data_IF_125170825486
#
_entry.id   IF_125170825486
#
_cell.length_a   1.000
_cell.length_b   1.000
_cell.length_c   1.000
_cell.angle_alpha   90.00
_cell.angle_beta   90.00
_cell.angle_gamma   90.00
#
_symmetry.space_group_name_H-M   'P 1'
#
loop_
_entity.id
_entity.type
_entity.pdbx_description
1 polymer ?
#
# COMPACT_ATOMS: atom_id res chain seq x y z
N UNK A 1 -71.01 -29.67 -30.36
CA UNK A 1 -70.42 -28.71 -30.49
C UNK A 1 -68.74 -29.87 -30.03
N UNK A 2 -68.09 -29.35 -30.91
CA UNK A 2 -66.73 -29.92 -31.11
C UNK A 2 -65.40 -29.39 -30.11
N UNK A 3 -65.21 -29.71 -28.92
CA UNK A 3 -63.73 -29.19 -28.91
C UNK A 3 -62.79 -29.49 -29.44
N UNK A 4 -62.78 -28.39 -29.39
CA UNK A 4 -60.77 -27.90 -30.42
C UNK A 4 -60.20 -28.30 -29.02
N UNK A 5 -59.06 -29.22 -29.04
CA UNK A 5 -57.89 -29.50 -28.55
C UNK A 5 -56.48 -28.88 -29.13
N UNK A 6 -56.41 -27.27 -28.17
CA UNK A 6 -54.84 -27.20 -28.44
C UNK A 6 -53.93 -27.25 -27.87
N UNK A 7 -53.09 -28.27 -29.10
CA UNK A 7 -51.96 -28.71 -28.61
C UNK A 7 -50.60 -27.58 -28.20
N UNK A 8 -50.90 -28.01 -27.08
CA UNK A 8 -49.83 -26.53 -26.04
C UNK A 8 -48.33 -26.90 -26.62
N UNK A 9 -47.64 -26.16 -27.70
CA UNK A 9 -46.43 -26.63 -27.94
C UNK A 9 -45.40 -26.10 -26.47
N UNK A 10 -44.79 -27.21 -26.19
CA UNK A 10 -44.17 -27.22 -25.01
C UNK A 10 -42.80 -26.03 -25.37
N UNK A 11 -42.26 -25.06 -25.30
CA UNK A 11 -41.44 -24.22 -25.39
C UNK A 11 -40.17 -25.23 -24.45
N UNK A 12 -39.27 -26.23 -25.23
CA UNK A 12 -38.00 -26.01 -24.51
C UNK A 12 -37.14 -24.94 -24.45
N UNK A 13 -37.16 -24.66 -23.29
CA UNK A 13 -36.21 -23.88 -22.98
C UNK A 13 -34.60 -24.20 -23.44
N UNK A 14 -33.75 -24.03 -24.46
CA UNK A 14 -32.50 -24.40 -24.53
C UNK A 14 -31.38 -23.44 -23.98
N UNK A 15 -31.22 -24.71 -22.64
CA UNK A 15 -30.19 -24.24 -21.24
C UNK A 15 -28.84 -24.15 -22.02
N UNK A 16 -28.39 -24.57 -22.72
CA UNK A 16 -26.91 -24.25 -23.04
C UNK A 16 -26.64 -23.23 -23.76
N UNK A 17 -27.85 -22.47 -24.40
CA UNK A 17 -27.60 -21.18 -24.31
C UNK A 17 -27.70 -20.33 -23.36
N UNK A 18 -28.84 -19.86 -22.18
CA UNK A 18 -28.22 -19.86 -21.19
C UNK A 18 -27.09 -20.12 -20.59
N UNK A 19 -26.45 -21.14 -20.36
CA UNK A 19 -25.13 -21.42 -19.90
C UNK A 19 -24.08 -20.76 -20.16
N UNK A 20 -24.36 -20.73 -21.61
CA UNK A 20 -22.84 -20.37 -22.14
C UNK A 20 -23.03 -18.27 -21.82
N UNK A 21 -24.10 -17.96 -21.78
CA UNK A 21 -24.01 -16.54 -21.80
C UNK A 21 -23.79 -16.41 -20.46
N UNK A 22 -24.18 -17.73 -19.39
CA UNK A 22 -24.23 -16.73 -17.83
C UNK A 22 -22.04 -17.05 -17.60
N UNK A 23 -21.67 -18.38 -18.15
CA UNK A 23 -20.49 -18.45 -18.18
C UNK A 23 -19.48 -17.49 -18.69
N UNK A 24 -20.28 -16.77 -20.42
CA UNK A 24 -19.50 -15.71 -20.38
C UNK A 24 -19.17 -14.66 -19.35
N UNK A 25 -20.51 -14.24 -18.78
CA UNK A 25 -20.59 -13.04 -17.67
C UNK A 25 -19.63 -13.46 -16.87
N UNK A 26 -19.60 -14.35 -16.42
CA UNK A 26 -18.66 -14.65 -15.25
C UNK A 26 -17.20 -14.32 -15.26
N UNK A 27 -16.53 -15.11 -16.69
CA UNK A 27 -15.57 -14.84 -16.81
C UNK A 27 -15.25 -13.40 -17.29
N UNK A 28 -15.98 -12.72 -17.99
CA UNK A 28 -15.65 -11.27 -17.96
C UNK A 28 -16.00 -10.38 -16.74
N UNK A 29 -16.79 -10.74 -15.85
CA UNK A 29 -16.54 -9.94 -14.43
C UNK A 29 -14.91 -10.26 -13.64
N UNK A 30 -14.54 -11.82 -13.97
CA UNK A 30 -13.40 -12.37 -13.47
C UNK A 30 -12.13 -11.42 -13.79
N UNK A 31 -12.34 -11.19 -15.13
CA UNK A 31 -11.29 -10.84 -15.52
C UNK A 31 -11.30 -9.36 -15.72
N UNK A 32 -12.03 -8.60 -15.54
CA UNK A 32 -12.81 -6.68 -15.33
C UNK A 32 -12.89 -6.73 -14.14
N UNK A 33 -12.65 -7.70 -12.92
CA UNK A 33 -12.59 -7.21 -11.43
C UNK A 33 -10.94 -7.00 -11.33
N UNK A 34 -11.02 -5.31 -10.53
CA UNK A 34 -9.76 -4.92 -10.11
C UNK A 34 -9.58 -5.17 -8.92
N UNK A 35 -8.85 -6.14 -8.33
CA UNK A 35 -8.41 -6.58 -7.42
C UNK A 35 -7.99 -4.97 -6.64
N UNK A 36 -8.23 -4.47 -5.61
CA UNK A 36 -8.50 -3.36 -4.76
C UNK A 36 -7.71 -4.07 -3.77
N UNK A 37 -6.40 -3.19 -3.68
CA UNK A 37 -4.94 -3.26 -2.81
C UNK A 37 -5.70 -2.95 -1.51
N UNK A 38 -5.73 -3.98 -0.55
CA UNK A 38 -6.07 -3.48 0.85
C UNK A 38 -5.21 -3.10 1.81
N UNK A 39 -5.59 -1.73 1.74
CA UNK A 39 -5.25 -1.32 2.54
C UNK A 39 -5.04 -0.99 4.24
N UNK A 40 -3.93 -1.17 5.38
CA UNK A 40 -3.61 -1.91 5.94
C UNK A 40 -4.68 -0.72 7.38
N UNK A 41 -5.04 0.45 7.42
CA UNK A 41 -6.12 0.62 7.80
C UNK A 41 -7.01 2.00 6.50
N UNK A 42 -8.55 2.00 6.81
CA UNK A 42 -9.64 2.44 6.18
C UNK A 42 -9.13 3.95 6.47
N UNK A 43 -7.93 4.95 5.49
CA UNK A 43 -8.69 6.55 5.65
C UNK A 43 -9.57 7.33 4.92
N UNK A 44 -10.61 7.49 5.75
CA UNK A 44 -11.74 8.10 5.02
C UNK A 44 -10.92 9.93 5.06
N UNK A 45 -10.46 9.90 3.56
CA UNK A 45 -9.79 11.38 3.47
C UNK A 45 -11.18 12.49 3.44
N UNK A 46 -11.05 13.69 3.94
CA UNK A 46 -11.88 14.30 4.09
C UNK A 46 -12.04 15.36 2.78
N UNK A 47 -13.60 15.38 2.23
CA UNK A 47 -14.12 16.11 0.83
C UNK A 47 -12.31 17.10 0.61
N UNK A 48 -12.17 17.31 -0.78
CA UNK A 48 -11.42 18.31 -1.41
C UNK A 48 -11.83 19.08 -2.59
N UNK A 49 -11.94 20.35 -2.12
CA UNK A 49 -12.45 21.11 -2.78
C UNK A 49 -11.13 21.46 -3.74
N UNK A 50 -9.88 21.12 -3.82
CA UNK A 50 -8.73 21.56 -4.79
C UNK A 50 -9.05 20.90 -6.14
N UNK A 51 -8.45 21.62 -7.03
CA UNK A 51 -9.48 21.68 -8.91
C UNK A 51 -7.61 21.09 -9.11
N UNK A 52 -6.36 20.86 -8.15
CA UNK A 52 -5.48 20.37 -8.59
C UNK A 52 -5.50 19.12 -8.05
N UNK A 53 -5.07 18.07 -10.12
CA UNK A 53 -5.14 16.67 -9.90
C UNK A 53 -4.35 16.08 -9.47
N UNK A 54 -4.12 15.44 -8.34
CA UNK A 54 -3.18 14.85 -7.43
C UNK A 54 -2.20 14.32 -8.79
N UNK A 55 -1.02 14.19 -8.96
CA UNK A 55 -0.04 13.87 -9.51
C UNK A 55 -0.58 12.44 -9.88
N UNK A 56 -0.21 11.92 -11.14
CA UNK A 56 -0.20 10.25 -10.90
C UNK A 56 0.81 9.36 -10.66
N UNK A 57 2.44 10.22 -10.80
CA UNK A 57 3.42 9.70 -9.98
C UNK A 57 3.50 9.49 -8.54
N UNK A 58 2.81 8.71 -8.30
CA UNK A 58 2.84 8.18 -6.71
C UNK A 58 3.90 7.49 -6.47
N UNK A 59 5.34 7.77 -5.52
CA UNK A 59 6.14 6.70 -5.64
C UNK A 59 5.79 6.42 -3.96
N UNK A 60 6.00 7.14 -3.22
CA UNK A 60 5.62 6.87 -1.91
C UNK A 60 4.12 7.65 -1.72
N UNK A 61 3.60 6.91 -0.32
CA UNK A 61 2.13 7.08 -0.14
C UNK A 61 2.30 7.35 1.54
N UNK A 62 2.02 8.24 2.22
CA UNK A 62 2.15 8.01 3.92
C UNK A 62 0.56 7.73 4.52
N UNK A 63 0.03 7.18 4.92
CA UNK A 63 -1.17 7.19 5.50
C UNK A 63 -0.98 7.50 6.83
N UNK A 64 -2.01 8.18 7.64
CA UNK A 64 -2.15 8.89 9.17
C UNK A 64 -3.53 8.15 9.29
N UNK A 65 -3.60 6.90 10.24
CA UNK A 65 -4.63 7.28 11.01
C UNK A 65 -5.42 7.99 11.73
N UNK A 66 -6.47 7.89 12.00
CA UNK A 66 -7.44 8.42 13.15
C UNK A 66 -6.65 8.39 14.92
N UNK A 67 -5.99 7.44 15.24
CA UNK A 67 -4.91 7.48 16.07
C UNK A 67 -3.88 7.94 16.32
N UNK A 68 -3.60 8.37 15.21
CA UNK A 68 -2.15 8.97 14.49
C UNK A 68 -0.92 8.08 14.31
N UNK A 69 -1.42 6.94 14.31
CA UNK A 69 -0.18 6.18 13.38
C UNK A 69 -0.09 6.23 12.39
N UNK A 70 0.85 5.91 12.28
CA UNK A 70 1.96 6.30 10.57
C UNK A 70 1.90 5.14 10.25
N UNK A 71 1.97 5.02 8.35
CA UNK A 71 2.10 3.64 7.87
C UNK A 71 2.52 4.05 6.26
N UNK A 72 3.58 3.53 5.36
CA UNK A 72 3.74 3.56 4.68
C UNK A 72 3.00 2.48 3.21
N UNK A 73 3.34 3.38 2.39
CA UNK A 73 2.56 2.53 0.83
C UNK A 73 3.94 3.07 0.34
N UNK A 74 4.72 1.69 -1.04
CA UNK A 74 5.55 2.04 -1.77
C UNK A 74 5.01 1.28 -3.00
N UNK A 75 5.12 2.60 -3.91
CA UNK A 75 4.20 2.17 -5.40
C UNK A 75 5.09 1.99 -6.95
N UNK A 76 6.23 2.77 -6.33
CA UNK A 76 7.16 2.49 -7.61
C UNK A 76 6.70 3.46 -8.67
N UNK A 77 7.40 3.52 -9.71
CA UNK A 77 7.08 4.33 -10.76
C UNK A 77 5.94 3.75 -12.39
N UNK A 78 5.49 4.38 -12.55
CA UNK A 78 4.02 3.93 -13.61
C UNK A 78 5.35 3.51 -15.05
N UNK A 79 5.87 3.72 -15.54
CA UNK A 79 6.69 3.43 -16.58
C UNK A 79 7.07 2.09 -16.45
N UNK A 80 7.22 1.35 -15.47
CA UNK A 80 7.73 -0.09 -15.15
C UNK A 80 9.28 -0.15 -15.59
N UNK A 81 9.69 1.09 -15.51
CA UNK A 81 11.19 0.94 -14.94
C UNK A 81 11.33 0.57 -13.69
N UNK A 82 11.03 1.04 -13.05
CA UNK A 82 11.12 0.52 -11.31
C UNK A 82 9.95 -0.29 -10.59
N UNK A 83 9.88 -1.20 -11.05
CA UNK A 83 8.85 -1.98 -10.35
C UNK A 83 8.40 -2.21 -8.59
N UNK A 84 7.21 -1.87 -8.25
CA UNK A 84 7.17 -1.69 -6.81
C UNK A 84 7.62 -2.62 -6.14
N UNK A 85 8.15 -4.05 -6.38
CA UNK A 85 8.71 -4.67 -5.46
C UNK A 85 10.03 -5.02 -5.09
N UNK A 86 10.64 -4.58 -6.35
CA UNK A 86 11.97 -4.25 -6.46
C UNK A 86 12.85 -2.72 -5.63
N UNK A 87 11.38 -1.79 -5.70
CA UNK A 87 11.71 -0.39 -5.00
C UNK A 87 11.18 -1.50 -3.39
N UNK A 88 10.33 -1.93 -3.15
CA UNK A 88 10.55 -2.44 -1.63
C UNK A 88 11.49 -3.17 -1.32
N UNK A 89 11.98 -3.97 -1.89
CA UNK A 89 13.40 -4.65 -1.53
C UNK A 89 14.06 -3.78 -1.27
N UNK A 90 14.66 -2.71 -1.89
CA UNK A 90 15.68 -1.72 -1.91
C UNK A 90 15.38 -0.79 -0.55
N UNK A 91 14.51 -0.59 -0.62
CA UNK A 91 14.20 0.21 0.76
C UNK A 91 14.52 -0.61 2.00
N UNK A 92 13.93 -1.73 2.29
CA UNK A 92 13.85 -2.34 3.32
C UNK A 92 15.68 -2.67 3.42
N UNK A 93 16.09 -2.68 2.55
CA UNK A 93 17.69 -3.10 3.28
C UNK A 93 18.47 -2.07 2.93
N UNK A 94 18.05 -1.19 2.59
CA UNK A 94 18.67 0.60 3.02
C UNK A 94 18.38 1.25 4.00
N UNK A 95 16.76 1.04 4.68
CA UNK A 95 16.52 1.01 6.10
C UNK A 95 17.24 0.41 7.21
N UNK A 96 16.89 -0.83 7.04
CA UNK A 96 17.87 -1.82 8.00
C UNK A 96 19.14 -1.72 8.20
N UNK A 97 19.73 -1.09 7.03
CA UNK A 97 21.32 -1.03 7.10
C UNK A 97 21.30 0.12 7.74
N UNK A 98 20.84 1.68 8.05
CA UNK A 98 20.69 3.17 8.22
C UNK A 98 20.05 2.20 9.79
N UNK A 99 18.87 1.98 9.90
CA UNK A 99 19.21 1.26 11.75
C UNK A 99 20.09 1.09 11.88
N UNK A 100 21.12 -0.06 11.79
CA UNK A 100 21.47 -0.84 12.47
C UNK A 100 22.81 0.25 12.43
N UNK A 101 23.49 0.89 11.68
CA UNK A 101 23.99 2.02 11.66
C UNK A 101 23.88 3.20 13.01
N UNK A 102 22.57 2.95 13.52
CA UNK A 102 22.67 4.45 14.15
C UNK A 102 21.85 3.66 15.25
N UNK A 103 21.39 2.36 15.61
CA UNK A 103 20.91 1.55 16.65
C UNK A 103 21.51 0.65 17.00
N UNK A 104 21.74 0.29 18.73
CA UNK A 104 22.75 -0.75 19.31
C UNK A 104 22.10 -2.22 18.83
N UNK A 105 20.86 -2.23 19.17
CA UNK A 105 19.73 -3.56 18.61
C UNK A 105 19.41 -3.90 17.01
N UNK A 106 20.92 -4.89 15.95
CA UNK A 106 20.37 -4.76 14.68
C UNK A 106 19.50 -5.54 14.55
N UNK A 107 18.85 -5.42 13.79
CA UNK A 107 17.82 -6.57 12.64
C UNK A 107 18.91 -7.12 11.58
N UNK A 108 18.31 -8.22 11.65
CA UNK A 108 19.04 -9.13 10.82
C UNK A 108 17.69 -9.75 9.84
N UNK A 109 18.17 -9.50 8.52
CA UNK A 109 17.63 -9.65 7.20
C UNK A 109 17.82 -11.14 6.80
N UNK A 110 16.89 -12.03 6.41
CA UNK A 110 17.02 -13.45 5.59
C UNK A 110 16.09 -13.26 4.31
N UNK A 111 16.86 -14.21 3.43
CA UNK A 111 16.02 -13.77 2.30
C UNK A 111 14.47 -14.08 1.55
N UNK A 112 13.90 -14.80 3.00
CA UNK A 112 12.43 -14.92 3.12
C UNK A 112 11.80 -13.93 3.81
N UNK A 113 12.48 -12.92 4.67
CA UNK A 113 11.57 -11.48 5.34
C UNK A 113 11.82 -10.49 3.82
N UNK A 114 13.02 -10.46 2.90
CA UNK A 114 12.66 -9.92 1.97
C UNK A 114 12.07 -10.00 1.08
N UNK A 115 11.65 -11.40 0.55
CA UNK A 115 10.70 -11.76 -0.51
C UNK A 115 9.27 -11.29 0.61
N UNK A 116 9.14 -11.52 1.61
CA UNK A 116 7.89 -11.77 2.42
C UNK A 116 7.32 -9.71 2.26
N UNK A 117 8.27 -9.42 2.65
CA UNK A 117 8.20 -7.77 2.40
C UNK A 117 7.85 -7.25 0.84
N UNK A 118 8.63 -7.92 0.06
CA UNK A 118 8.20 -7.20 -1.42
C UNK A 118 6.86 -7.74 -1.93
N UNK A 119 6.52 -8.46 -1.06
CA UNK A 119 4.88 -8.89 -0.94
C UNK A 119 4.16 -7.76 -0.53
N UNK A 120 4.40 -7.54 0.46
CA UNK A 120 3.96 -6.44 1.75
C UNK A 120 3.39 -4.73 0.20
N UNK A 121 1.96 -5.16 0.35
CA UNK A 121 1.51 -3.06 -0.17
C UNK A 121 1.91 -2.38 0.84
N UNK A 122 1.45 -2.16 1.59
CA UNK A 122 1.68 -1.27 2.96
C UNK A 122 2.57 -1.97 4.25
N UNK A 123 2.97 -1.11 5.48
CA UNK A 123 4.17 -1.38 6.69
C UNK A 123 3.35 -0.14 7.10
N UNK A 124 3.85 -0.70 8.21
CA UNK A 124 3.51 0.28 9.38
C UNK A 124 4.10 -0.49 10.98
N UNK A 125 5.16 -1.22 10.74
CA UNK A 125 5.92 -1.80 12.11
C UNK A 125 7.32 -1.13 12.19
N UNK A 126 7.37 -0.93 13.59
CA UNK A 126 8.76 -0.29 14.22
C UNK A 126 9.75 -1.43 13.62
N UNK A 127 11.15 -0.78 13.08
CA UNK A 127 12.20 -1.46 12.39
C UNK A 127 12.71 -2.87 13.19
N UNK A 128 12.90 -2.36 14.09
CA UNK A 128 12.90 -4.00 15.60
C UNK A 128 12.30 -4.61 15.38
N UNK A 129 10.96 -4.33 15.31
CA UNK A 129 9.90 -5.81 15.22
C UNK A 129 9.98 -6.11 13.71
N UNK A 130 10.45 -5.60 12.72
CA UNK A 130 10.13 -5.79 11.27
C UNK A 130 10.51 -7.46 10.98
N UNK A 131 11.09 -8.29 11.53
CA UNK A 131 11.67 -8.95 11.87
C UNK A 131 10.11 -10.48 11.66
N UNK A 132 10.03 -10.06 13.15
CA UNK A 132 8.94 -10.80 13.71
C UNK A 132 7.99 -11.22 13.16
N UNK A 133 7.16 -9.21 12.69
CA UNK A 133 6.22 -9.61 11.62
C UNK A 133 6.14 -10.19 10.69
N UNK A 134 7.18 -10.35 9.82
CA UNK A 134 7.29 -10.69 8.35
C UNK A 134 7.32 -12.45 8.78
N UNK A 135 7.63 -12.93 9.83
CA UNK A 135 7.18 -13.74 10.09
C UNK A 135 6.38 -14.63 9.94
N UNK A 136 5.29 -14.05 10.28
CA UNK A 136 3.90 -13.94 10.47
C UNK A 136 3.00 -14.80 9.29
N UNK A 137 1.85 -15.63 9.52
CA UNK A 137 1.11 -15.47 8.49
C UNK A 137 0.38 -14.32 7.53
N UNK A 138 0.14 -14.21 6.36
CA UNK A 138 -0.05 -13.11 5.92
C UNK A 138 -1.22 -12.38 6.76
N UNK A 139 -2.55 -12.96 6.67
CA UNK A 139 -3.76 -13.02 7.50
C UNK A 139 -3.44 -12.17 9.06
N UNK A 140 -1.98 -13.13 9.80
CA UNK A 140 -1.96 -12.27 11.54
C UNK A 140 -0.78 -10.98 10.36
N UNK A 141 -0.45 -10.68 9.68
CA UNK A 141 0.55 -9.91 9.65
C UNK A 141 -0.86 -8.78 9.26
N UNK A 142 -1.74 -8.78 8.83
CA UNK A 142 -2.84 -7.50 8.33
C UNK A 142 -3.51 -7.27 9.97
N UNK A 143 -3.34 -8.05 10.68
CA UNK A 143 -4.07 -8.20 11.85
C UNK A 143 -3.36 -7.57 12.29
N UNK A 144 -2.15 -7.75 12.67
CA UNK A 144 -1.00 -7.23 12.98
C UNK A 144 -0.85 -5.62 13.19
N UNK A 145 -0.71 -5.32 11.67
CA UNK A 145 -0.53 -3.94 10.84
C UNK A 145 -1.42 -2.65 11.15
N UNK A 146 -3.08 -3.33 11.82
CA UNK A 146 -3.70 -2.61 12.29
C UNK A 146 -3.83 -1.35 13.65
N UNK A 147 -2.71 -2.75 14.47
CA UNK A 147 -2.36 -2.30 15.98
C UNK A 147 -1.32 -1.36 16.08
N UNK A 148 -0.01 -2.00 15.14
CA UNK A 148 1.26 -0.89 14.66
C UNK A 148 1.02 0.16 14.42
N UNK A 149 2.27 0.84 14.32
CA UNK A 149 2.52 2.06 13.65
C UNK A 149 3.96 2.42 13.44
N UNK A 150 4.23 3.09 12.46
CA UNK A 150 5.45 3.58 12.40
C UNK A 150 5.50 4.86 13.57
N UNK A 151 6.82 4.65 14.40
CA UNK A 151 6.66 5.74 15.23
C UNK A 151 7.28 6.83 15.01
N UNK A 152 7.47 8.04 15.00
CA UNK A 152 7.05 9.38 14.65
C UNK A 152 7.07 10.24 15.74
N UNK A 153 7.92 10.80 16.43
CA UNK A 153 8.52 12.05 16.85
C UNK A 153 8.70 12.87 16.36
N UNK A 154 8.36 14.49 16.61
CA UNK A 154 8.99 15.57 15.91
C UNK A 154 10.33 15.71 16.58
N UNK A 155 11.54 15.44 15.08
CA UNK A 155 12.41 15.48 15.18
C UNK A 155 13.02 16.67 13.95
N UNK A 156 14.08 17.52 14.40
CA UNK A 156 14.87 18.52 13.75
C UNK A 156 16.56 18.02 13.78
N UNK A 157 16.57 16.92 14.01
CA UNK A 157 18.49 16.67 14.17
C UNK A 157 18.21 15.58 13.58
N UNK A 158 18.61 15.64 12.45
CA UNK A 158 19.03 14.88 11.54
C UNK A 158 20.30 13.93 11.55
N UNK A 159 21.48 14.12 12.90
CA UNK A 159 22.25 13.24 13.15
C UNK A 159 21.76 11.95 13.83
N UNK A 160 20.40 11.66 14.37
CA UNK A 160 19.42 11.13 15.11
C UNK A 160 18.33 11.02 14.64
N UNK A 161 17.83 10.60 13.57
CA UNK A 161 16.92 10.76 12.68
C UNK A 161 16.02 9.21 13.28
N UNK A 162 14.27 9.55 13.57
CA UNK A 162 13.50 8.74 13.48
C UNK A 162 13.50 7.58 12.66
N UNK A 163 12.92 6.45 13.50
CA UNK A 163 12.50 5.53 12.40
C UNK A 163 11.72 5.70 10.90
N UNK A 164 10.87 7.04 11.61
CA UNK A 164 10.21 7.51 9.97
C UNK A 164 10.98 8.12 9.40
N UNK A 165 12.03 8.78 9.29
CA UNK A 165 12.86 9.14 8.63
C UNK A 165 13.90 8.94 8.00
N UNK A 166 14.44 7.64 8.88
CA UNK A 166 15.13 6.12 8.17
C UNK A 166 14.20 5.79 7.18
N UNK A 167 13.00 5.68 7.15
CA UNK A 167 12.19 4.97 6.15
C UNK A 167 12.06 6.09 4.91
N UNK A 168 12.03 7.47 5.21
CA UNK A 168 12.03 8.35 4.18
C UNK A 168 13.10 8.66 3.27
N UNK A 169 14.42 8.75 4.24
CA UNK A 169 16.22 8.36 3.73
C UNK A 169 16.24 7.34 2.71
N UNK A 170 15.50 5.96 3.16
CA UNK A 170 15.65 4.90 2.66
C UNK A 170 15.45 4.82 1.38
N UNK A 171 13.62 5.58 1.20
CA UNK A 171 13.22 5.37 0.31
C UNK A 171 13.54 6.70 -1.13
N UNK A 172 14.08 7.57 -0.43
CA UNK A 172 15.33 9.00 -1.65
C UNK A 172 16.46 7.85 -2.18
N UNK A 173 17.05 7.40 -0.96
CA UNK A 173 18.33 6.77 -1.75
C UNK A 173 18.15 5.73 -2.55
N UNK A 174 16.95 4.52 -2.60
CA UNK A 174 16.37 3.63 -3.23
C UNK A 174 15.85 4.11 -5.03
N UNK A 175 15.73 5.56 -4.67
CA UNK A 175 14.73 5.85 -6.27
C UNK A 175 16.35 6.38 -6.92
N UNK A 176 17.33 7.33 -6.21
CA UNK A 176 17.84 8.13 -6.11
C UNK A 176 19.07 6.74 -7.35
N UNK A 177 19.79 5.74 -6.39
CA UNK A 177 20.27 4.89 -7.06
C UNK A 177 19.16 4.13 -8.78
N UNK A 178 17.93 4.28 -8.83
CA UNK A 178 17.31 3.88 -9.46
C UNK A 178 17.22 5.18 -10.54
N UNK A 179 17.86 6.43 -10.61
CA UNK A 179 17.68 7.82 -11.69
C UNK A 179 16.22 8.23 -11.58
N UNK A 180 15.56 7.36 -10.75
CA UNK A 180 14.33 8.22 -10.38
C UNK A 180 13.44 9.35 -9.08
N UNK A 181 14.63 9.51 -8.31
CA UNK A 181 14.52 10.56 -7.31
C UNK A 181 13.95 11.89 -7.57
N UNK A 182 13.86 12.33 -8.99
CA UNK A 182 13.37 13.62 -9.70
C UNK A 182 12.09 14.36 -8.90
N UNK A 183 11.09 13.32 -9.00
CA UNK A 183 9.58 13.66 -8.36
C UNK A 183 9.49 13.29 -7.36
N UNK A 184 10.78 13.38 -6.39
CA UNK A 184 10.79 13.01 -4.75
C UNK A 184 11.19 14.34 -4.68
N UNK A 185 12.42 14.61 -4.71
CA UNK A 185 12.86 16.02 -4.94
C UNK A 185 11.99 17.41 -5.11
N UNK A 186 11.39 16.98 -6.09
CA UNK A 186 9.98 17.80 -6.27
C UNK A 186 8.47 18.39 -5.59
N UNK A 187 8.95 17.19 -4.83
CA UNK A 187 7.90 17.00 -3.86
C UNK A 187 6.56 16.62 -4.57
N UNK A 188 6.86 15.68 -5.28
CA UNK A 188 5.15 15.57 -6.43
C UNK A 188 5.15 14.15 -6.39
N UNK A 189 6.42 13.63 -5.73
CA UNK A 189 6.33 11.56 -5.50
C UNK A 189 5.97 11.24 -4.13
N UNK A 190 5.58 12.38 -3.41
CA UNK A 190 5.12 12.31 -2.29
C UNK A 190 3.24 12.55 -1.77
N UNK A 191 2.64 11.63 -1.36
CA UNK A 191 1.39 11.54 -1.54
C UNK A 191 1.47 11.78 -0.15
N UNK A 192 0.43 12.25 1.22
CA UNK A 192 -0.16 12.12 2.69
C UNK A 192 -1.67 11.88 2.33
N UNK A 193 -2.13 10.98 3.09
CA UNK A 193 -2.63 10.55 3.09
C UNK A 193 -3.81 11.00 4.24
N UNK A 194 -4.06 11.47 5.29
CA UNK A 194 -5.03 11.33 6.63
C UNK A 194 -6.11 11.08 6.75
N UNK A 195 -6.75 10.45 7.29
CA UNK A 195 -8.17 10.42 8.41
C UNK A 195 -8.70 11.86 8.42
N UNK A 196 -10.22 11.66 8.34
CA UNK A 196 -10.54 13.29 9.01
C UNK A 196 -10.88 13.27 9.86
N UNK A 197 -10.61 12.19 10.61
CA UNK A 197 -10.96 12.21 12.33
C UNK A 197 -9.22 12.46 13.13
N UNK A 198 -7.82 12.56 11.91
CA UNK A 198 -6.54 12.71 12.41
C UNK A 198 -6.31 14.13 13.24
N UNK A 199 -6.18 14.31 14.26
CA UNK A 199 -5.69 15.26 14.89
C UNK A 199 -4.24 16.76 14.12
N UNK A 200 -5.01 17.91 13.09
CA UNK A 200 -4.14 18.61 12.63
C UNK A 200 -2.54 18.24 12.54
N UNK A 201 -2.06 18.84 14.51
CA UNK A 201 -1.04 18.81 14.88
C UNK A 201 -0.06 17.50 14.27
N UNK A 202 -0.43 15.91 14.49
CA UNK A 202 0.06 14.68 13.88
C UNK A 202 -0.11 14.84 12.76
N UNK A 203 -0.65 15.47 12.01
CA UNK A 203 -0.54 15.29 10.23
C UNK A 203 1.06 16.79 10.28
N UNK A 204 0.78 17.53 10.68
CA UNK A 204 2.30 18.69 11.00
C UNK A 204 3.64 17.95 11.41
N UNK A 205 3.30 16.81 12.49
CA UNK A 205 4.21 16.17 12.83
C UNK A 205 4.99 15.22 11.64
N UNK A 206 4.19 14.80 10.84
CA UNK A 206 4.76 13.90 9.36
C UNK A 206 5.34 14.97 8.79
N UNK A 207 4.47 15.96 8.07
CA UNK A 207 5.16 16.86 7.08
C UNK A 207 6.72 17.77 7.66
N UNK A 208 6.35 17.81 8.84
CA UNK A 208 7.86 18.19 9.71
C UNK A 208 8.81 17.64 9.51
N UNK A 209 8.54 15.95 9.17
CA UNK A 209 9.37 14.78 9.15
C UNK A 209 9.90 14.25 7.99
N UNK A 210 9.14 14.83 6.47
CA UNK A 210 9.48 14.64 5.34
C UNK A 210 10.69 15.23 5.11
#
# INVERSE_FOLDING_TARGET
MGKVKIKKKETRIDMTAMSDVTVLLLTFFMLTSTFLQKEPVQVITPPSVSEKKVPDSKLMSVLVAQDGKVYLELLGTKDSTLKSEDLREAVLKKAVAKYNATHTNKVNLTAKHVEAFRKSNAFGVPISNMTKWLDMPVDERDKALKTAGIPIEENFDLTRPTEFQIWVQAVYDALEDAGAADDMKKGTGIAIKADAGTPYERVQVVMNNL
#
